data_IF_084311423904
#
_entry.id   IF_084311423904
#
_cell.length_a   1.000
_cell.length_b   1.000
_cell.length_c   1.000
_cell.angle_alpha   90.00
_cell.angle_beta   90.00
_cell.angle_gamma   90.00
#
_symmetry.space_group_name_H-M   'P 1'
#
loop_
_entity.id
_entity.type
_entity.pdbx_description
1 polymer ?
#
# COMPACT_ATOMS: atom_id res chain seq x y z
N UNK A 1 13.98 -23.26 -3.36
CA UNK A 1 13.09 -23.72 -2.40
C UNK A 1 12.47 -23.09 -1.26
N UNK A 2 10.97 -22.63 -1.20
CA UNK A 2 11.39 -20.80 0.10
C UNK A 2 11.12 -22.22 1.16
N UNK A 3 12.26 -21.56 1.50
CA UNK A 3 13.31 -21.72 3.04
C UNK A 3 12.31 -20.53 4.56
N UNK A 4 11.14 -21.31 4.40
CA UNK A 4 10.11 -20.05 5.70
C UNK A 4 11.51 -20.22 7.25
N UNK A 5 11.88 -21.43 8.06
CA UNK A 5 12.70 -21.16 8.49
C UNK A 5 13.76 -20.17 8.84
N UNK A 6 15.03 -20.53 7.35
CA UNK A 6 16.14 -19.44 7.22
C UNK A 6 15.21 -17.72 6.92
N UNK A 7 14.04 -17.87 6.44
CA UNK A 7 13.27 -16.55 6.38
C UNK A 7 13.08 -15.54 7.34
N UNK A 8 12.49 -16.48 8.83
CA UNK A 8 12.15 -16.20 9.90
C UNK A 8 13.31 -15.36 10.37
N UNK A 9 14.59 -16.28 10.92
CA UNK A 9 15.64 -16.01 11.29
C UNK A 9 16.16 -14.40 11.02
N UNK A 10 15.65 -13.94 9.66
CA UNK A 10 15.93 -12.51 9.09
C UNK A 10 15.33 -11.59 10.19
N UNK A 11 14.32 -11.89 11.20
CA UNK A 11 13.10 -11.55 11.59
C UNK A 11 13.14 -11.55 12.95
N UNK A 12 14.08 -10.91 13.69
CA UNK A 12 14.28 -10.72 15.13
C UNK A 12 13.29 -10.76 16.20
N UNK A 13 12.50 -10.00 15.44
CA UNK A 13 11.19 -9.89 16.10
C UNK A 13 10.00 -10.71 17.03
N UNK A 14 10.24 -11.71 15.70
CA UNK A 14 9.30 -13.01 16.37
C UNK A 14 9.42 -13.54 16.73
N UNK A 15 10.72 -13.66 17.01
CA UNK A 15 11.11 -14.25 18.43
C UNK A 15 10.95 -14.20 19.69
N UNK A 16 10.24 -12.64 19.69
CA UNK A 16 9.82 -12.12 20.61
C UNK A 16 8.48 -12.71 21.65
N UNK A 17 8.61 -13.10 22.97
CA UNK A 17 6.96 -12.92 23.71
C UNK A 17 6.34 -11.89 24.43
N UNK A 18 5.32 -12.05 24.02
CA UNK A 18 4.06 -11.60 24.77
C UNK A 18 3.21 -11.96 25.49
N UNK A 19 3.00 -10.74 27.05
CA UNK A 19 2.36 -11.83 27.82
C UNK A 19 2.71 -13.19 28.42
N UNK A 20 4.16 -13.42 28.07
CA UNK A 20 4.68 -15.12 28.38
C UNK A 20 4.43 -15.69 27.51
N UNK A 21 3.79 -15.58 26.30
CA UNK A 21 3.33 -16.20 24.66
C UNK A 21 4.40 -15.35 23.97
N UNK A 22 4.29 -16.88 22.75
CA UNK A 22 5.30 -16.80 21.60
C UNK A 22 4.38 -15.62 20.71
N UNK A 23 5.33 -14.28 20.13
CA UNK A 23 4.55 -13.60 19.16
C UNK A 23 3.78 -14.07 17.92
N UNK A 24 2.69 -13.93 17.76
CA UNK A 24 2.22 -14.69 16.32
C UNK A 24 1.69 -13.26 15.71
N UNK A 25 2.17 -12.81 15.07
CA UNK A 25 2.24 -11.21 14.38
C UNK A 25 1.18 -11.83 12.99
N UNK A 26 0.08 -11.02 12.80
CA UNK A 26 -1.11 -11.98 11.75
C UNK A 26 -1.81 -10.28 11.39
N UNK A 27 -0.85 -8.83 11.79
CA UNK A 27 -1.54 -7.66 11.58
C UNK A 27 -0.31 -6.68 10.38
N UNK A 28 0.42 -7.94 9.85
CA UNK A 28 0.82 -7.29 8.01
C UNK A 28 0.51 -6.18 7.17
N UNK A 29 -1.15 -6.04 6.99
CA UNK A 29 -1.56 -5.08 6.07
C UNK A 29 -1.75 -4.07 6.95
N UNK A 30 -1.37 -3.73 8.24
CA UNK A 30 -1.08 -2.67 8.93
C UNK A 30 0.15 -2.20 8.52
N UNK A 31 1.04 -2.81 8.61
CA UNK A 31 2.76 -2.98 8.81
C UNK A 31 3.43 -4.03 8.77
N UNK A 32 4.41 -4.25 7.78
CA UNK A 32 4.88 -5.58 7.90
C UNK A 32 6.21 -5.48 9.20
N UNK A 33 7.26 -6.24 9.55
CA UNK A 33 8.12 -6.81 10.37
C UNK A 33 9.31 -6.41 9.13
N UNK A 34 10.37 -5.78 10.07
CA UNK A 34 11.90 -5.54 9.18
C UNK A 34 12.64 -6.73 9.10
N UNK A 35 13.33 -6.94 8.10
CA UNK A 35 14.63 -8.05 8.35
C UNK A 35 15.35 -6.74 8.67
N UNK A 36 16.61 -7.75 9.15
CA UNK A 36 17.85 -7.42 10.13
C UNK A 36 18.39 -6.35 8.62
N UNK A 37 18.53 -6.79 7.76
CA UNK A 37 19.44 -5.57 6.44
C UNK A 37 18.95 -4.48 6.38
N UNK A 38 18.02 -4.31 6.92
CA UNK A 38 16.80 -3.11 6.26
C UNK A 38 17.10 -2.21 7.47
N UNK A 39 17.19 -2.78 8.96
CA UNK A 39 17.53 -2.53 10.03
C UNK A 39 18.59 -1.94 10.10
N UNK A 40 20.02 -2.82 9.58
CA UNK A 40 21.33 -2.37 9.24
C UNK A 40 21.53 -1.72 8.66
N UNK A 41 20.94 -1.61 7.59
CA UNK A 41 21.39 -0.05 6.29
C UNK A 41 20.88 1.29 6.92
N UNK A 42 20.16 1.17 7.90
CA UNK A 42 19.70 2.44 8.35
C UNK A 42 20.76 2.83 9.46
N UNK A 43 21.02 1.92 9.92
CA UNK A 43 22.25 2.57 11.06
C UNK A 43 23.66 2.75 10.43
N UNK A 44 24.01 1.97 9.60
CA UNK A 44 25.31 1.91 8.85
C UNK A 44 25.08 3.34 8.19
N UNK A 45 23.99 3.58 7.51
CA UNK A 45 24.82 5.10 6.67
C UNK A 45 24.12 5.87 7.67
N UNK A 46 23.62 6.08 8.63
CA UNK A 46 24.05 7.16 9.97
C UNK A 46 25.93 7.16 10.09
N UNK A 47 25.81 6.55 10.57
CA UNK A 47 26.97 5.86 11.10
C UNK A 47 28.55 6.35 10.06
N UNK A 48 28.39 5.99 8.91
CA UNK A 48 29.22 6.39 7.93
C UNK A 48 29.24 7.08 6.27
N UNK A 49 27.90 7.35 6.12
CA UNK A 49 27.76 8.05 5.24
C UNK A 49 26.71 9.13 5.27
N UNK A 50 26.36 9.77 6.59
CA UNK A 50 25.16 10.95 6.60
C UNK A 50 25.51 12.08 6.35
N UNK A 51 25.08 12.61 5.56
CA UNK A 51 25.10 13.80 4.81
C UNK A 51 24.19 14.35 3.54
N UNK A 52 23.53 15.94 3.82
CA UNK A 52 22.92 16.10 3.15
C UNK A 52 22.88 15.83 1.23
N UNK A 53 22.07 15.39 0.47
CA UNK A 53 22.08 14.84 -0.53
C UNK A 53 21.94 15.78 -1.57
N UNK A 54 22.48 15.51 -3.24
CA UNK A 54 22.47 16.19 -4.48
C UNK A 54 23.05 18.29 -4.37
N UNK A 55 23.53 18.50 -3.37
CA UNK A 55 24.15 20.20 -3.55
C UNK A 55 25.53 19.84 -2.42
N UNK A 56 25.92 19.40 -1.71
CA UNK A 56 27.47 19.04 -1.29
C UNK A 56 28.34 18.48 -2.00
N UNK A 57 29.59 19.34 -2.45
CA UNK A 57 30.76 19.19 -2.83
C UNK A 57 31.53 18.39 -2.07
N UNK A 58 31.10 17.86 -1.01
CA UNK A 58 32.21 16.95 -0.32
C UNK A 58 31.88 15.47 -0.29
N UNK A 59 32.63 14.24 0.19
CA UNK A 59 32.80 13.19 -0.10
C UNK A 59 31.32 12.24 0.22
N UNK A 60 31.41 12.90 1.54
CA UNK A 60 30.07 12.24 2.36
C UNK A 60 28.87 12.86 1.56
N UNK A 61 28.55 13.80 0.90
CA UNK A 61 27.63 14.36 0.25
C UNK A 61 26.81 13.71 -0.81
N UNK A 62 28.58 13.10 -1.68
CA UNK A 62 28.24 12.46 -3.01
C UNK A 62 28.08 11.10 -2.98
N UNK A 63 28.37 10.68 -1.51
CA UNK A 63 28.15 9.32 -1.37
C UNK A 63 26.75 9.37 -0.79
N UNK A 64 26.01 9.88 -0.15
CA UNK A 64 24.87 9.73 0.49
C UNK A 64 23.70 10.01 -0.70
N UNK A 65 24.24 11.02 -1.58
CA UNK A 65 23.25 11.22 -2.95
C UNK A 65 23.42 9.68 -4.01
N UNK A 66 24.82 9.27 -4.20
CA UNK A 66 24.85 7.94 -5.13
C UNK A 66 24.12 7.20 -4.34
N UNK A 67 23.25 6.53 -2.98
CA UNK A 67 22.62 5.63 -2.45
C UNK A 67 21.50 6.03 -2.30
N UNK A 68 20.86 6.84 -2.19
CA UNK A 68 19.84 7.95 -2.68
C UNK A 68 19.18 7.65 -4.00
N UNK A 69 19.95 7.86 -5.25
CA UNK A 69 19.63 8.03 -6.54
C UNK A 69 19.97 6.12 -6.76
N UNK A 70 20.73 5.96 -6.04
CA UNK A 70 20.89 3.98 -6.73
C UNK A 70 19.30 3.43 -5.93
N UNK A 71 19.36 4.43 -5.31
CA UNK A 71 17.47 3.13 -4.54
C UNK A 71 16.34 3.71 -5.32
N UNK A 72 16.23 5.05 -6.33
CA UNK A 72 15.46 5.08 -7.31
C UNK A 72 15.78 4.18 -7.85
N UNK A 73 16.86 3.84 -8.39
CA UNK A 73 16.90 2.77 -9.50
C UNK A 73 16.28 1.54 -9.08
N UNK A 74 16.89 1.13 -8.37
CA UNK A 74 15.88 -0.04 -7.82
C UNK A 74 14.69 -0.41 -7.57
N UNK A 75 13.75 1.28 -7.74
CA UNK A 75 12.34 0.88 -7.32
C UNK A 75 11.88 0.62 -8.79
N UNK A 76 12.32 1.86 -9.20
CA UNK A 76 12.07 1.69 -11.15
C UNK A 76 12.69 0.16 -11.57
N UNK A 77 13.38 -0.90 -11.35
CA UNK A 77 13.72 -1.78 -11.66
C UNK A 77 12.42 -2.67 -10.71
N UNK A 78 12.23 -2.44 -9.78
CA UNK A 78 10.97 -3.72 -8.54
C UNK A 78 9.60 -3.36 -9.52
N UNK A 79 9.19 -2.64 -9.90
CA UNK A 79 8.32 -2.36 -10.83
C UNK A 79 8.16 -2.11 -11.87
N UNK A 80 9.26 -1.96 -12.67
CA UNK A 80 9.97 -2.20 -14.24
C UNK A 80 9.18 -1.25 -14.70
N UNK A 81 9.34 0.32 -14.52
CA UNK A 81 9.12 1.46 -14.92
C UNK A 81 9.78 1.96 -15.91
N UNK A 82 9.56 2.73 -16.85
CA UNK A 82 10.79 2.91 -17.67
C UNK A 82 11.48 3.93 -17.58
N UNK A 83 11.85 5.07 -16.84
CA UNK A 83 12.86 6.02 -16.20
C UNK A 83 12.58 6.22 -14.68
N UNK A 84 13.56 6.71 -14.07
CA UNK A 84 14.07 7.38 -12.80
C UNK A 84 13.30 8.64 -12.61
N UNK A 85 12.76 9.38 -14.02
CA UNK A 85 12.20 10.48 -13.89
C UNK A 85 11.04 10.11 -13.41
N UNK A 86 10.34 8.75 -13.71
CA UNK A 86 9.07 8.51 -13.67
C UNK A 86 8.35 7.75 -11.75
N UNK A 87 9.93 7.92 -10.60
CA UNK A 87 9.59 7.88 -9.41
C UNK A 87 10.05 8.97 -8.43
N UNK A 88 8.77 9.07 -7.95
CA UNK A 88 9.14 10.18 -6.96
C UNK A 88 9.10 9.83 -5.51
N UNK A 89 9.79 9.98 -4.99
CA UNK A 89 9.63 9.47 -3.31
C UNK A 89 9.06 10.53 -2.51
N UNK A 90 8.00 9.79 -1.83
CA UNK A 90 7.35 10.27 -0.75
C UNK A 90 7.46 9.93 0.77
N UNK A 91 6.33 10.48 1.57
CA UNK A 91 6.29 9.96 3.01
C UNK A 91 5.73 8.64 3.27
N UNK A 92 4.90 8.17 1.81
CA UNK A 92 3.91 6.76 1.87
C UNK A 92 2.74 7.10 0.80
N UNK A 93 2.35 6.05 0.91
CA UNK A 93 0.93 6.19 -0.35
C UNK A 93 -0.09 7.31 -0.23
N UNK A 94 -0.41 7.80 1.01
CA UNK A 94 -1.20 8.33 1.47
C UNK A 94 -0.62 9.75 0.67
N UNK A 95 0.20 10.54 0.65
CA UNK A 95 0.94 11.60 0.50
C UNK A 95 0.99 11.52 -1.20
N UNK A 96 1.19 10.20 -1.30
CA UNK A 96 0.93 10.51 -3.11
C UNK A 96 0.22 10.32 -3.82
N UNK A 97 -0.85 9.88 -2.88
CA UNK A 97 -2.43 9.68 -3.30
C UNK A 97 -2.95 11.85 -3.16
N UNK A 98 -2.86 12.46 -2.45
CA UNK A 98 -3.00 13.64 -1.86
C UNK A 98 -2.02 14.30 -3.31
N UNK A 99 -0.58 14.02 -3.81
CA UNK A 99 0.09 15.00 -4.34
C UNK A 99 -0.58 14.45 -5.86
N UNK A 100 -1.30 13.92 -6.18
CA UNK A 100 -1.73 13.19 -7.77
C UNK A 100 -3.12 14.38 -7.58
N UNK A 101 -3.70 14.15 -6.44
CA UNK A 101 -5.12 14.82 -6.54
C UNK A 101 -5.03 16.41 -5.95
N UNK A 102 -3.85 16.65 -5.77
CA UNK A 102 -4.21 17.83 -5.96
C UNK A 102 -4.02 18.21 -6.90
N UNK A 103 -2.48 18.08 -7.21
CA UNK A 103 -1.49 19.22 -8.79
C UNK A 103 -2.48 18.39 -9.92
N UNK A 104 -3.63 17.20 -9.54
CA UNK A 104 -4.52 17.05 -10.56
C UNK A 104 -5.91 17.90 -10.96
N UNK A 105 -6.68 18.20 -9.32
CA UNK A 105 -7.50 18.80 -9.70
C UNK A 105 -6.94 20.23 -10.02
N UNK A 106 -6.11 20.44 -9.94
CA UNK A 106 -5.34 22.19 -9.49
C UNK A 106 -5.21 22.21 -10.98
N UNK A 107 -4.96 21.29 -12.02
CA UNK A 107 -4.47 21.70 -13.49
C UNK A 107 -5.22 20.90 -14.66
N UNK A 108 -6.17 20.24 -14.01
CA UNK A 108 -6.98 19.53 -15.31
C UNK A 108 -8.16 19.33 -14.98
N UNK A 109 -9.02 19.46 -13.98
CA UNK A 109 -10.18 19.82 -13.32
C UNK A 109 -10.64 21.15 -12.81
N UNK A 110 -12.17 21.58 -13.48
CA UNK A 110 -13.10 22.01 -13.05
C UNK A 110 -14.59 21.47 -12.39
N UNK A 111 -15.10 22.76 -11.70
CA UNK A 111 -16.40 22.33 -11.12
C UNK A 111 -17.01 21.32 -12.64
N UNK A 112 -17.78 20.39 -11.24
CA UNK A 112 -18.92 19.48 -11.67
C UNK A 112 -17.92 18.22 -12.52
N UNK A 113 -16.87 18.83 -13.22
CA UNK A 113 -15.68 17.30 -13.62
C UNK A 113 -15.36 16.00 -11.85
N UNK A 114 -15.66 14.87 -12.82
CA UNK A 114 -15.60 13.57 -12.36
C UNK A 114 -14.83 13.15 -12.00
N UNK A 115 -14.55 12.40 -10.19
CA UNK A 115 -13.39 11.21 -10.53
C UNK A 115 -14.74 9.70 -10.15
N UNK A 116 -14.09 9.09 -10.66
CA UNK A 116 -13.98 7.92 -10.02
C UNK A 116 -13.72 6.90 -9.12
N UNK A 117 -14.25 6.63 -7.88
CA UNK A 117 -13.43 5.50 -7.16
C UNK A 117 -13.97 4.13 -6.93
N UNK A 118 -13.23 2.93 -5.62
CA UNK A 118 -14.44 2.43 -5.68
C UNK A 118 -15.26 1.87 -4.57
N UNK A 119 -15.59 1.43 -4.11
CA UNK A 119 -16.83 1.27 -2.63
C UNK A 119 -15.54 0.75 -1.70
N UNK A 120 -14.79 0.27 -2.02
CA UNK A 120 -13.39 -0.71 -0.99
C UNK A 120 -11.96 0.13 -0.98
N UNK A 121 -12.04 1.26 -1.13
CA UNK A 121 -10.98 2.11 -1.22
C UNK A 121 -10.71 2.30 0.48
N UNK A 122 -9.31 2.29 0.76
CA UNK A 122 -8.50 2.72 1.56
C UNK A 122 -9.02 4.81 1.70
N UNK A 123 -9.38 5.34 3.09
CA UNK A 123 -9.71 6.27 3.10
C UNK A 123 -8.91 7.51 2.37
N UNK A 124 -7.53 6.85 2.81
CA UNK A 124 -6.65 8.38 1.57
C UNK A 124 -6.73 7.86 0.11
N UNK A 125 -7.74 7.02 -0.62
CA UNK A 125 -7.72 7.04 -1.87
C UNK A 125 -9.34 7.79 -1.92
N UNK A 126 -9.85 8.14 -0.58
CA UNK A 126 -11.38 8.99 -0.84
C UNK A 126 -11.60 10.18 -0.19
N UNK A 127 -10.99 10.30 0.79
CA UNK A 127 -10.39 11.63 1.76
C UNK A 127 -9.41 12.95 0.58
N UNK A 128 -8.78 12.60 0.04
CA UNK A 128 -7.80 13.02 -0.72
C UNK A 128 -8.55 14.07 -1.98
N UNK A 129 -9.51 12.84 -2.53
CA UNK A 129 -10.41 13.53 -3.62
C UNK A 129 -11.64 14.53 -2.90
N UNK A 130 -12.42 14.15 -1.96
CA UNK A 130 -13.08 14.68 -0.94
C UNK A 130 -12.70 16.15 -0.81
N UNK A 131 -11.25 15.98 -0.42
CA UNK A 131 -10.74 17.60 -0.27
C UNK A 131 -10.71 18.19 -1.27
N UNK A 132 -10.58 17.99 -2.56
CA UNK A 132 -10.42 18.05 -3.86
C UNK A 132 -12.13 18.65 -3.97
N UNK A 133 -13.18 18.06 -3.99
CA UNK A 133 -14.38 18.51 -3.72
C UNK A 133 -15.23 19.34 -3.35
N UNK A 134 -14.20 19.54 -2.09
CA UNK A 134 -14.81 20.79 -1.43
C UNK A 134 -14.47 21.64 -1.67
N UNK A 135 -13.29 21.89 -2.40
CA UNK A 135 -12.54 23.31 -3.25
C UNK A 135 -12.64 23.46 -4.34
N UNK A 136 -12.88 22.57 -5.61
CA UNK A 136 -13.84 22.96 -6.34
C UNK A 136 -14.06 22.34 -7.25
N UNK A 137 -15.65 21.94 -6.02
CA UNK A 137 -16.94 21.46 -6.63
C UNK A 137 -16.34 20.17 -7.68
N UNK A 138 -15.60 19.31 -7.95
CA UNK A 138 -15.38 17.92 -8.39
C UNK A 138 -16.61 16.88 -7.55
N UNK A 139 -16.90 15.91 -8.59
CA UNK A 139 -18.10 14.95 -7.45
C UNK A 139 -16.82 13.61 -7.92
N UNK A 140 -17.72 12.66 -6.80
CA UNK A 140 -16.89 11.14 -6.91
C UNK A 140 -17.96 10.58 -7.49
N UNK A 141 -17.92 9.52 -7.98
CA UNK A 141 -18.74 8.26 -8.70
C UNK A 141 -17.94 7.39 -8.23
N UNK A 142 -18.98 6.14 -7.33
CA UNK A 142 -18.44 4.89 -6.75
C UNK A 142 -19.30 3.76 -7.63
N UNK A 143 -17.64 3.18 -8.08
CA UNK A 143 -17.95 1.82 -8.33
C UNK A 143 -18.43 0.37 -7.43
N UNK A 144 -19.47 -0.13 -8.07
CA UNK A 144 -19.80 -0.76 -6.53
C UNK A 144 -19.46 -2.09 -6.51
N UNK A 145 -19.69 -3.06 -5.95
CA UNK A 145 -19.56 -4.79 -5.48
C UNK A 145 -20.36 -5.17 -5.64
N UNK A 146 -20.52 -6.51 -5.42
CA UNK A 146 -20.76 -7.67 -5.29
C UNK A 146 -20.90 -8.55 -4.28
N UNK A 147 -22.02 -9.31 -3.31
CA UNK A 147 -21.52 -9.50 -2.15
C UNK A 147 -20.58 -10.57 -1.92
N UNK A 148 -19.46 -11.32 -3.13
CA UNK A 148 -18.67 -11.52 -3.16
C UNK A 148 -17.13 -10.45 -2.41
N UNK A 149 -17.40 -9.69 -2.86
CA UNK A 149 -16.73 -8.64 -2.39
C UNK A 149 -15.81 -8.27 -3.89
N UNK A 150 -16.26 -8.36 -4.91
CA UNK A 150 -15.60 -7.90 -6.27
C UNK A 150 -15.94 -7.46 -6.85
N UNK A 151 -15.61 -6.56 -7.65
CA UNK A 151 -16.25 -5.08 -8.32
C UNK A 151 -17.02 -5.39 -9.56
N UNK A 152 -17.95 -4.29 -9.87
CA UNK A 152 -19.20 -4.58 -10.99
C UNK A 152 -18.58 -4.01 -11.95
N UNK A 153 -17.46 -4.67 -13.11
CA UNK A 153 -16.22 -4.10 -14.14
C UNK A 153 -18.48 -3.27 -14.73
N UNK A 154 -18.79 -4.49 -15.24
CA UNK A 154 -19.83 -3.63 -15.80
C UNK A 154 -20.52 -2.10 -15.68
N UNK A 155 -20.66 -2.22 -13.89
CA UNK A 155 -21.26 -0.71 -14.07
C UNK A 155 -20.22 -0.06 -13.61
N UNK A 156 -18.89 -0.48 -13.65
CA UNK A 156 -17.79 0.44 -13.46
C UNK A 156 -17.84 1.74 -14.97
N UNK A 157 -18.08 0.90 -16.01
CA UNK A 157 -17.73 1.06 -17.76
C UNK A 157 -18.98 2.00 -18.34
N UNK A 158 -20.06 2.09 -17.12
CA UNK A 158 -21.23 2.74 -16.99
C UNK A 158 -21.02 4.49 -16.52
N UNK A 159 -20.45 4.79 -15.52
CA UNK A 159 -19.94 5.65 -14.59
C UNK A 159 -19.50 6.34 -15.66
N UNK A 160 -18.52 6.38 -16.54
CA UNK A 160 -18.46 7.43 -17.52
C UNK A 160 -18.78 7.77 -18.22
N UNK A 161 -18.37 9.60 -18.35
CA UNK A 161 -19.26 10.34 -18.92
C UNK A 161 -18.23 11.79 -19.42
N UNK A 162 -18.95 12.50 -20.11
CA UNK A 162 -17.80 13.47 -20.60
C UNK A 162 -16.96 14.23 -19.47
N UNK A 163 -17.66 13.67 -18.80
CA UNK A 163 -16.95 15.06 -16.97
C UNK A 163 -16.07 13.74 -16.59
N UNK A 164 -15.88 12.55 -16.68
CA UNK A 164 -14.69 11.90 -15.96
C UNK A 164 -13.76 12.20 -16.43
N UNK A 165 -12.38 12.97 -15.47
CA UNK A 165 -11.14 12.95 -15.58
C UNK A 165 -10.29 12.34 -15.12
N UNK A 166 -10.68 11.40 -14.39
CA UNK A 166 -9.57 10.64 -13.56
C UNK A 166 -10.25 9.42 -12.82
N UNK A 167 -9.53 8.14 -12.88
CA UNK A 167 -9.81 7.00 -11.75
C UNK A 167 -8.72 6.70 -10.89
N UNK A 168 -9.32 6.45 -9.75
CA UNK A 168 -8.41 6.15 -8.56
C UNK A 168 -8.82 4.78 -7.91
N UNK A 169 -8.54 3.56 -7.93
CA UNK A 169 -8.58 2.38 -7.35
C UNK A 169 -7.86 1.87 -7.09
N UNK A 170 -7.99 1.13 -5.43
CA UNK A 170 -7.40 -0.01 -5.03
C UNK A 170 -6.69 -1.30 -6.05
N UNK A 171 -5.74 -1.76 -5.78
CA UNK A 171 -4.98 -2.81 -6.55
C UNK A 171 -5.44 -4.05 -6.07
N UNK A 172 -5.82 -3.94 -4.31
CA UNK A 172 -5.89 -4.85 -3.38
C UNK A 172 -6.86 -4.61 -2.40
N UNK A 173 -7.94 -5.16 -1.82
CA UNK A 173 -8.47 -4.42 -1.31
C UNK A 173 -7.51 -4.41 0.44
N UNK A 174 -7.65 -3.82 1.07
CA UNK A 174 -7.17 -3.63 2.96
C UNK A 174 -7.79 -4.83 3.48
N UNK A 175 -9.23 -4.42 3.35
CA UNK A 175 -9.93 -4.97 4.17
C UNK A 175 -10.62 -6.91 3.91
N UNK A 176 -11.08 -6.64 2.40
CA UNK A 176 -11.27 -7.82 2.03
C UNK A 176 -9.98 -9.13 1.35
N UNK A 177 -9.06 -8.22 0.71
CA UNK A 177 -8.10 -9.35 0.30
C UNK A 177 -8.56 -9.19 -1.29
N UNK A 178 -9.15 -9.27 -1.63
CA UNK A 178 -9.66 -9.13 -3.10
C UNK A 178 -8.62 -8.41 -3.78
N UNK A 179 -8.40 -9.19 -4.56
CA UNK A 179 -7.38 -8.49 -5.84
C UNK A 179 -8.47 -8.08 -6.74
N UNK A 180 -8.10 -6.76 -7.25
CA UNK A 180 -9.02 -5.89 -8.43
C UNK A 180 -8.44 -6.36 -9.81
N UNK A 181 -9.40 -6.74 -10.85
CA UNK A 181 -8.62 -6.34 -11.81
C UNK A 181 -8.52 -5.37 -12.81
N UNK A 182 -7.34 -4.89 -11.94
CA UNK A 182 -6.71 -3.46 -12.77
C UNK A 182 -6.60 -3.48 -14.09
N UNK A 183 -5.67 -4.52 -14.54
CA UNK A 183 -5.23 -4.25 -16.13
C UNK A 183 -6.56 -4.25 -16.86
N UNK A 184 -7.66 -4.69 -16.55
CA UNK A 184 -9.02 -4.36 -17.04
C UNK A 184 -9.79 -3.02 -16.91
N UNK A 185 -9.11 -2.64 -15.70
CA UNK A 185 -9.86 -1.32 -14.88
C UNK A 185 -9.18 -0.05 -16.04
N UNK A 186 -7.65 -0.50 -15.62
CA UNK A 186 -7.45 0.74 -16.70
C UNK A 186 -7.70 0.40 -18.56
N UNK A 187 -7.71 -0.70 -19.40
CA UNK A 187 -8.08 -0.43 -20.43
C UNK A 187 -9.69 0.09 -20.83
N UNK A 188 -10.04 -0.16 -20.18
CA UNK A 188 -11.71 0.52 -19.92
C UNK A 188 -11.48 2.17 -19.87
N UNK A 189 -10.73 2.33 -18.70
CA UNK A 189 -10.57 3.97 -18.04
C UNK A 189 -9.61 4.38 -19.67
N UNK A 190 -9.04 4.02 -20.17
CA UNK A 190 -8.50 4.66 -21.06
C UNK A 190 -9.01 4.70 -22.76
N UNK A 191 -10.00 3.48 -22.74
CA UNK A 191 -11.04 3.74 -24.02
C UNK A 191 -11.63 4.48 -24.17
N UNK A 192 -11.94 5.46 -22.65
CA UNK A 192 -12.80 6.34 -22.26
C UNK A 192 -11.42 7.54 -22.43
N UNK A 193 -10.46 7.66 -22.69
CA UNK A 193 -9.04 8.66 -22.75
C UNK A 193 -9.27 9.19 -21.01
N UNK A 194 -9.31 8.35 -19.99
CA UNK A 194 -9.05 8.82 -19.03
C UNK A 194 -8.14 8.28 -18.30
N UNK A 195 -7.03 9.02 -17.80
CA UNK A 195 -6.47 7.95 -16.52
C UNK A 195 -6.28 7.46 -15.60
N UNK A 196 -5.80 6.53 -15.43
CA UNK A 196 -6.07 5.74 -13.87
C UNK A 196 -4.97 6.30 -12.63
N UNK A 197 -5.09 5.91 -11.44
CA UNK A 197 -4.03 6.00 -10.36
C UNK A 197 -4.63 4.32 -10.04
N UNK A 198 -3.24 3.74 -9.55
CA UNK A 198 -3.79 2.76 -8.68
C UNK A 198 -3.44 2.82 -7.30
N UNK A 199 -3.55 2.70 -6.15
CA UNK A 199 -2.92 2.04 -4.81
C UNK A 199 -2.55 0.50 -5.12
N UNK A 200 -1.06 0.51 -4.69
CA UNK A 200 -0.82 -0.79 -4.95
C UNK A 200 -0.14 -0.70 -3.75
N UNK A 201 -0.77 0.34 -2.38
CA UNK A 201 -0.27 -0.15 -1.11
C UNK A 201 -0.27 -1.84 -0.48
N UNK A 202 -1.31 -2.63 -1.06
CA UNK A 202 -1.56 -3.93 -0.37
C UNK A 202 -1.06 -4.88 -1.32
N UNK A 203 -1.22 -4.59 -2.91
CA UNK A 203 -0.03 -5.27 -3.82
C UNK A 203 1.52 -5.74 -3.75
N UNK A 204 1.64 -4.12 -3.41
CA UNK A 204 3.77 -4.20 -3.43
C UNK A 204 4.22 -5.07 -2.94
N UNK A 205 3.80 -5.82 -2.04
CA UNK A 205 4.27 -6.43 -0.79
C UNK A 205 4.52 -8.11 -1.06
N UNK A 206 3.12 -8.36 -1.71
CA UNK A 206 2.78 -9.55 -1.89
C UNK A 206 2.87 -10.83 -3.34
N UNK A 207 2.91 -9.46 -4.24
CA UNK A 207 2.99 -9.77 -6.06
C UNK A 207 3.69 -9.15 -6.58
N UNK A 208 4.36 -9.79 -7.64
CA UNK A 208 5.26 -9.10 -8.62
C UNK A 208 4.03 -7.79 -9.37
N UNK A 209 4.65 -6.50 -9.27
CA UNK A 209 4.01 -5.22 -10.46
C UNK A 209 5.11 -4.67 -11.69
N UNK A 210 3.97 -4.91 -12.48
CA UNK A 210 4.96 -4.46 -13.45
C UNK A 210 3.93 -3.29 -14.17
N UNK A 211 4.35 -1.62 -13.99
CA UNK A 211 3.87 -0.55 -14.37
C UNK A 211 3.79 -0.22 -15.63
N UNK A 212 4.28 -0.94 -16.62
CA UNK A 212 4.33 -1.00 -18.14
C UNK A 212 3.49 -2.28 -18.43
N UNK A 213 3.06 -3.06 -18.14
CA UNK A 213 2.47 -4.02 -18.72
C UNK A 213 0.79 -3.55 -17.85
N UNK A 214 0.73 -3.18 -16.48
CA UNK A 214 -0.55 -2.37 -16.18
C UNK A 214 -0.98 -1.27 -17.17
N UNK A 215 -0.10 -0.94 -17.92
CA UNK A 215 -0.25 0.71 -18.51
C UNK A 215 -1.16 1.67 -17.51
N UNK A 216 -0.29 1.22 -15.94
CA UNK A 216 -0.90 2.72 -15.50
C UNK A 216 -0.47 4.00 -15.51
N UNK A 217 -1.16 5.23 -15.39
CA UNK A 217 -0.87 6.11 -15.44
C UNK A 217 0.00 7.16 -14.09
N UNK A 218 -0.17 6.08 -13.21
CA UNK A 218 0.07 6.81 -11.29
C UNK A 218 -0.10 5.24 -10.57
N UNK A 219 1.22 4.63 -9.99
CA UNK A 219 1.03 3.51 -9.07
C UNK A 219 1.82 3.94 -7.90
N UNK A 220 1.01 3.91 -6.62
CA UNK A 220 1.18 4.32 -5.41
C UNK A 220 1.62 3.38 -4.27
N UNK A 221 2.34 3.26 -3.10
CA UNK A 221 3.00 2.32 -2.28
C UNK A 221 3.65 3.02 -1.24
N UNK A 222 3.23 2.48 0.16
CA UNK A 222 4.52 2.80 1.05
C UNK A 222 5.52 1.85 1.65
N UNK A 223 6.41 2.17 1.74
CA UNK A 223 7.76 1.02 2.09
C UNK A 223 7.72 0.11 3.33
N UNK A 224 6.86 0.62 4.12
CA UNK A 224 6.36 0.45 5.62
C UNK A 224 5.65 -1.08 5.47
N UNK A 225 4.98 -1.23 4.38
CA UNK A 225 3.95 -2.14 4.19
C UNK A 225 5.08 -3.41 3.18
N UNK A 226 6.00 -3.14 2.54
CA UNK A 226 7.14 -3.42 1.39
C UNK A 226 8.15 -4.40 2.68
N UNK A 227 7.93 -4.53 3.65
CA UNK A 227 9.45 -4.45 4.59
C UNK A 227 10.13 -3.29 4.93
N UNK A 228 9.54 -2.64 4.33
CA UNK A 228 10.82 -1.48 4.43
C UNK A 228 10.28 -0.16 5.74
N UNK A 229 11.02 0.68 5.74
CA UNK A 229 10.97 1.77 7.23
C UNK A 229 9.68 2.40 6.63
N UNK A 230 9.01 2.99 7.66
CA UNK A 230 8.09 4.32 7.96
C UNK A 230 8.63 5.14 7.24
N UNK A 231 8.02 6.53 7.17
CA UNK A 231 7.92 7.86 6.41
C UNK A 231 8.53 7.69 4.97
N UNK A 232 8.63 6.55 4.12
CA UNK A 232 8.90 6.49 2.78
C UNK A 232 8.01 5.24 2.15
N UNK A 233 7.54 6.41 1.00
CA UNK A 233 6.84 6.07 -0.13
C UNK A 233 7.17 6.22 -1.37
N UNK A 234 6.25 6.03 -2.51
CA UNK A 234 6.42 5.96 -3.77
C UNK A 234 5.53 6.14 -4.54
N UNK A 235 6.11 7.42 -5.61
CA UNK A 235 4.62 8.00 -6.53
C UNK A 235 5.24 7.06 -8.11
N UNK A 236 4.89 6.33 -8.35
CA UNK A 236 5.33 6.32 -9.94
C UNK A 236 4.11 6.89 -10.83
N UNK A 237 4.65 7.49 -11.35
CA UNK A 237 3.66 8.60 -13.09
C UNK A 237 4.39 8.55 -13.69
N UNK A 238 3.58 7.96 -15.09
CA UNK A 238 3.92 8.16 -16.01
C UNK A 238 4.41 9.36 -16.43
N UNK A 239 5.84 9.62 -17.10
CA UNK A 239 6.74 11.03 -17.31
C UNK A 239 5.28 11.86 -17.92
N UNK A 240 4.88 12.01 -18.84
CA UNK A 240 3.94 12.71 -19.73
C UNK A 240 2.54 13.37 -18.90
N UNK A 241 2.04 12.52 -18.29
CA UNK A 241 1.45 13.02 -16.76
C UNK A 241 2.06 13.72 -15.23
N UNK A 242 3.49 13.68 -15.26
CA UNK A 242 4.01 14.13 -14.24
C UNK A 242 4.60 15.64 -14.67
N UNK A 243 5.27 15.50 -16.29
CA UNK A 243 5.36 16.71 -16.85
C UNK A 243 4.52 17.76 -16.81
N UNK A 244 3.06 17.47 -17.15
CA UNK A 244 2.12 18.17 -16.91
C UNK A 244 1.17 19.04 -15.67
N UNK A 245 1.20 18.31 -14.22
CA UNK A 245 1.16 18.70 -13.13
C UNK A 245 2.28 19.37 -12.29
N UNK A 246 1.38 20.51 -12.19
CA UNK A 246 2.35 21.56 -11.10
C UNK A 246 2.71 20.77 -9.87
N UNK A 247 4.15 21.92 -9.90
CA UNK A 247 4.81 21.43 -8.48
C UNK A 247 3.40 20.92 -7.17
N UNK A 248 3.69 20.37 -6.31
CA UNK A 248 2.71 20.07 -4.71
C UNK A 248 2.99 20.98 -4.06
N UNK A 249 4.67 20.94 -3.52
CA UNK A 249 5.33 21.48 -2.40
C UNK A 249 6.12 22.70 -2.98
N UNK A 250 6.19 23.43 -2.16
CA UNK A 250 7.32 24.94 -2.81
C UNK A 250 8.66 24.39 -1.70
N UNK A 251 9.82 24.97 -1.89
CA UNK A 251 11.25 24.60 -1.53
C UNK A 251 12.38 24.54 -2.03
N UNK A 252 13.36 23.89 -1.41
CA UNK A 252 14.65 23.61 -1.89
C UNK A 252 14.64 22.64 -2.72
N UNK A 253 15.57 22.21 -3.45
CA UNK A 253 15.52 21.09 -4.38
C UNK A 253 14.70 21.17 -5.61
N UNK A 254 13.21 21.04 -5.64
CA UNK A 254 12.21 21.66 -6.42
C UNK A 254 12.52 22.83 -7.46
N UNK A 255 13.44 23.56 -7.19
CA UNK A 255 13.22 24.80 -7.74
C UNK A 255 14.54 24.55 -8.96
N UNK A 256 14.63 25.80 -10.21
CA UNK A 256 15.67 25.47 -10.98
C UNK A 256 16.52 27.21 -10.39
N UNK A 257 15.63 28.29 -10.72
CA UNK A 257 15.86 29.23 -10.48
C UNK A 257 14.59 30.01 -9.40
N UNK A 258 15.02 31.02 -8.64
CA UNK A 258 13.79 31.53 -7.86
C UNK A 258 14.47 33.70 -7.76
N UNK A 259 13.30 34.23 -7.70
CA UNK A 259 13.20 35.45 -7.76
C UNK A 259 12.09 35.90 -7.10
N UNK A 260 11.87 37.09 -6.58
CA UNK A 260 10.86 37.40 -5.84
C UNK A 260 9.47 37.82 -7.13
N UNK A 261 9.85 37.87 -8.44
CA UNK A 261 8.73 37.89 -9.28
C UNK A 261 8.45 36.73 -10.15
N UNK A 262 9.51 35.40 -9.81
CA UNK A 262 9.20 34.67 -10.82
C UNK A 262 9.86 33.31 -10.22
N UNK A 263 9.54 31.85 -10.28
CA UNK A 263 10.86 30.87 -9.84
C UNK A 263 10.32 29.78 -11.13
N UNK A 264 11.28 29.43 -11.30
CA UNK A 264 11.12 28.20 -12.51
C UNK A 264 11.18 27.18 -11.65
N UNK A 265 10.86 25.37 -12.14
CA UNK A 265 11.05 24.40 -11.24
C UNK A 265 11.83 23.50 -11.84
N UNK A 266 12.66 22.38 -11.24
CA UNK A 266 13.35 21.35 -11.36
C UNK A 266 12.95 20.12 -12.02
N UNK A 267 13.66 19.34 -13.28
CA UNK A 267 13.42 19.04 -14.20
C UNK A 267 12.66 17.31 -13.35
N UNK A 268 11.79 16.52 -13.85
CA UNK A 268 11.37 15.34 -13.02
C UNK A 268 12.77 14.59 -12.55
N UNK A 269 12.42 13.74 -11.65
CA UNK A 269 11.48 13.92 -10.63
C UNK A 269 11.29 15.40 -9.78
N UNK A 270 12.39 15.40 -9.30
CA UNK A 270 12.53 16.43 -8.18
C UNK A 270 11.77 17.59 -8.37
N UNK A 271 11.49 18.03 -9.32
CA UNK A 271 10.13 18.89 -9.56
C UNK A 271 8.96 18.85 -8.35
N UNK A 272 8.77 17.31 -8.00
CA UNK A 272 7.78 16.78 -6.65
C UNK A 272 8.51 16.94 -5.82
N UNK A 273 9.68 16.43 -5.32
CA UNK A 273 10.81 16.64 -3.98
C UNK A 273 11.43 17.82 -3.17
N UNK A 274 10.26 18.06 -2.63
CA UNK A 274 10.72 19.60 -1.89
C UNK A 274 11.50 19.67 -0.33
N UNK A 275 12.60 20.39 -0.53
CA UNK A 275 13.57 20.26 0.79
C UNK A 275 14.29 18.76 1.04
N UNK A 276 15.13 18.67 2.17
CA UNK A 276 16.13 17.41 2.48
C UNK A 276 15.47 16.26 2.92
N UNK A 277 15.05 15.12 1.22
CA UNK A 277 14.78 14.02 1.67
C UNK A 277 14.56 13.25 2.48
N UNK A 278 13.83 12.23 3.23
CA UNK A 278 14.22 11.17 3.69
C UNK A 278 15.24 10.26 2.43
N UNK A 279 16.90 10.29 2.49
CA UNK A 279 17.50 9.74 1.62
C UNK A 279 17.99 8.34 2.76
N UNK A 280 18.21 8.28 3.94
CA UNK A 280 18.45 7.01 4.65
C UNK A 280 16.94 6.10 4.43
N UNK A 281 16.05 6.92 4.23
CA UNK A 281 14.23 5.68 4.60
C UNK A 281 14.53 5.75 2.91
N UNK A 282 15.05 6.03 2.01
CA UNK A 282 14.73 5.28 0.52
C UNK A 282 15.98 4.12 0.56
N UNK A 283 17.24 4.44 1.29
CA UNK A 283 18.03 3.70 0.71
C UNK A 283 17.71 2.00 1.86
N UNK A 284 17.01 2.42 2.81
CA UNK A 284 16.76 1.14 3.73
C UNK A 284 15.15 0.65 2.68
N UNK A 285 14.52 1.45 2.11
CA UNK A 285 13.37 0.77 1.09
C UNK A 285 14.29 -0.17 0.15
N UNK A 286 15.39 0.34 -0.72
CA UNK A 286 15.95 -0.12 -1.73
C UNK A 286 16.39 -1.76 -1.23
N UNK A 287 16.36 -1.69 0.10
CA UNK A 287 16.86 -2.70 0.90
C UNK A 287 16.54 -3.65 0.93
N UNK A 288 15.06 -3.27 1.60
CA UNK A 288 13.65 -3.84 1.17
C UNK A 288 13.38 -4.60 -0.18
N UNK A 289 13.66 -3.96 -0.87
CA UNK A 289 13.23 -4.27 -2.01
C UNK A 289 14.04 -5.57 -3.22
N UNK A 290 15.42 -5.38 -2.22
CA UNK A 290 16.18 -6.53 -2.67
C UNK A 290 16.56 -7.43 -2.19
N UNK A 291 15.55 -7.33 -0.56
CA UNK A 291 15.64 -8.44 0.00
C UNK A 291 14.18 -9.36 -0.70
N UNK A 292 13.34 -8.88 -0.88
CA UNK A 292 12.21 -9.49 -1.35
C UNK A 292 12.20 -10.37 -3.02
N UNK A 293 13.31 -9.48 -3.45
CA UNK A 293 13.34 -9.78 -5.06
C UNK A 293 14.19 -10.92 -4.83
N UNK A 294 15.30 -10.90 -3.80
CA UNK A 294 15.94 -12.44 -3.94
C UNK A 294 15.59 -13.82 -3.46
N UNK A 295 14.13 -13.52 -2.52
CA UNK A 295 13.44 -14.28 -2.08
C UNK A 295 12.84 -15.30 -3.51
N UNK A 296 12.35 -13.97 -4.43
CA UNK A 296 11.20 -13.74 -5.57
C UNK A 296 10.03 -13.31 -5.36
N UNK A 297 9.74 -12.70 -6.19
CA UNK A 297 7.42 -12.43 -5.75
C UNK A 297 6.99 -13.41 -5.90
N UNK A 298 7.54 -14.22 -7.37
CA UNK A 298 6.84 -15.29 -7.27
C UNK A 298 6.75 -16.34 -6.49
N UNK A 299 7.43 -16.63 -5.78
CA UNK A 299 7.78 -17.81 -5.00
C UNK A 299 6.84 -16.92 -3.19
N UNK A 300 6.90 -15.92 -3.30
CA UNK A 300 6.43 -15.00 -1.77
C UNK A 300 4.77 -15.24 -2.23
N UNK A 301 4.38 -14.83 -3.46
CA UNK A 301 3.00 -14.93 -4.10
C UNK A 301 2.40 -16.37 -3.77
N UNK A 302 2.90 -17.48 -4.37
CA UNK A 302 2.81 -18.87 -4.15
C UNK A 302 2.81 -19.56 -2.26
N UNK A 303 3.80 -18.81 -1.71
CA UNK A 303 3.56 -19.50 -0.87
C UNK A 303 2.35 -18.70 0.39
N UNK A 304 1.72 -17.35 -0.05
CA UNK A 304 1.23 -16.20 0.83
C UNK A 304 -0.04 -16.99 0.32
N UNK A 305 -0.40 -17.51 -0.91
CA UNK A 305 -1.46 -18.06 -1.60
C UNK A 305 -2.03 -19.53 -0.89
N UNK A 306 -1.03 -20.11 -0.48
CA UNK A 306 -1.13 -21.46 0.06
C UNK A 306 -1.95 -21.38 1.62
N UNK A 307 -0.97 -20.25 2.06
CA UNK A 307 -1.31 -19.71 3.89
C UNK A 307 -3.27 -19.59 3.82
N UNK A 308 -3.19 -18.11 2.39
CA UNK A 308 -4.34 -17.82 2.81
C UNK A 308 -5.64 -18.82 2.30
N UNK A 309 -5.06 -19.87 1.59
CA UNK A 309 -6.38 -21.39 1.17
C UNK A 309 -6.60 -21.70 2.47
N UNK A 310 -5.06 -22.16 3.41
CA UNK A 310 -5.17 -23.36 4.23
C UNK A 310 -6.11 -22.44 5.48
N UNK A 311 -5.68 -21.24 5.50
CA UNK A 311 -6.39 -19.98 6.51
C UNK A 311 -8.16 -19.84 6.46
N UNK A 312 -8.73 -19.49 5.14
CA UNK A 312 -9.80 -19.98 4.98
C UNK A 312 -10.44 -20.93 5.11
N UNK A 313 -9.70 -22.23 4.96
CA UNK A 313 -10.33 -23.74 5.20
C UNK A 313 -10.68 -23.68 6.69
N UNK A 314 -9.40 -23.20 7.54
CA UNK A 314 -9.61 -23.79 8.65
C UNK A 314 -10.65 -22.65 9.60
N UNK A 315 -10.99 -21.28 9.26
CA UNK A 315 -11.27 -20.60 9.89
C UNK A 315 -13.02 -20.89 9.75
N UNK A 316 -13.12 -22.04 8.15
CA UNK A 316 -14.87 -22.06 7.84
C UNK A 316 -15.31 -22.97 8.99
N UNK A 317 -14.43 -23.46 9.43
CA UNK A 317 -14.41 -24.89 10.17
C UNK A 317 -14.74 -24.45 11.84
N UNK A 318 -14.66 -23.16 12.25
CA UNK A 318 -15.54 -22.16 13.40
C UNK A 318 -16.98 -22.28 13.55
N UNK A 319 -17.88 -22.88 14.05
CA UNK A 319 -19.32 -22.38 14.46
C UNK A 319 -19.27 -20.84 14.36
N UNK A 320 -20.11 -20.47 13.59
CA UNK A 320 -20.89 -19.01 13.90
C UNK A 320 -19.38 -18.05 13.01
N UNK A 321 -18.49 -18.72 12.34
CA UNK A 321 -17.55 -17.62 11.66
C UNK A 321 -18.63 -16.98 10.27
N UNK A 322 -17.99 -15.74 10.34
CA UNK A 322 -18.35 -14.86 9.17
C UNK A 322 -17.20 -14.49 8.50
N UNK A 323 -16.69 -14.61 7.14
CA UNK A 323 -15.38 -14.73 6.89
C UNK A 323 -16.75 -13.10 5.25
N UNK A 324 -15.43 -12.08 5.14
CA UNK A 324 -15.36 -10.88 4.52
C UNK A 324 -14.52 -10.89 3.15
N UNK A 325 -15.22 -10.51 2.03
CA UNK A 325 -14.33 -10.92 1.09
C UNK A 325 -14.02 -12.50 0.74
N UNK A 326 -15.22 -13.09 -0.15
CA UNK A 326 -14.85 -14.48 -0.85
C UNK A 326 -14.83 -14.44 -2.13
N UNK A 327 -13.81 -13.53 -3.17
CA UNK A 327 -13.61 -13.27 -4.03
C UNK A 327 -13.00 -14.41 -4.86
N UNK A 328 -12.55 -14.73 -5.81
CA UNK A 328 -11.93 -16.02 -6.16
C UNK A 328 -10.32 -15.88 -6.49
N UNK A 329 -9.64 -14.63 -6.36
CA UNK A 329 -8.82 -13.91 -6.27
C UNK A 329 -8.31 -12.91 -5.15
N UNK A 330 -7.51 -13.82 -4.02
CA UNK A 330 -7.44 -13.06 -2.91
C UNK A 330 -5.98 -13.02 -2.60
N UNK A 331 -5.55 -11.96 -2.10
CA UNK A 331 -4.68 -11.46 -1.18
C UNK A 331 -4.24 -12.16 0.20
N UNK A 332 -3.45 -12.42 0.81
CA UNK A 332 -2.73 -12.53 2.30
C UNK A 332 -3.68 -12.07 3.41
N UNK A 333 -5.56 -11.18 3.28
CA UNK A 333 -5.68 -10.90 4.14
C UNK A 333 -7.04 -11.64 4.38
N UNK A 334 -7.68 -11.88 5.82
CA UNK A 334 -8.97 -12.15 5.80
C UNK A 334 -9.58 -11.03 7.22
N UNK A 335 -10.91 -11.01 6.68
CA UNK A 335 -11.60 -9.93 7.62
C UNK A 335 -12.93 -10.51 7.68
N UNK A 336 -13.37 -11.24 9.36
CA UNK A 336 -14.18 -11.97 9.76
C UNK A 336 -14.82 -11.64 11.20
N UNK A 337 -16.33 -11.92 11.16
CA UNK A 337 -16.60 -12.20 12.89
C UNK A 337 -17.26 -13.34 13.41
N UNK A 338 -17.28 -13.46 14.52
CA UNK A 338 -17.79 -14.67 14.89
C UNK A 338 -19.00 -14.78 16.16
N UNK A 339 -20.48 -15.33 15.61
CA UNK A 339 -21.18 -14.95 16.06
C UNK A 339 -21.66 -13.76 16.12
N UNK A 340 -22.02 -13.01 17.82
CA UNK A 340 -22.24 -11.97 18.40
C UNK A 340 -20.82 -11.45 18.69
N UNK A 341 -19.99 -12.03 19.36
CA UNK A 341 -18.37 -11.27 19.83
C UNK A 341 -18.71 -10.12 19.09
N UNK A 342 -18.23 -8.96 19.31
CA UNK A 342 -17.98 -7.66 19.20
C UNK A 342 -16.54 -8.31 18.60
N UNK A 343 -15.90 -7.51 17.46
CA UNK A 343 -14.88 -7.40 17.05
C UNK A 343 -13.64 -6.99 17.93
N UNK A 344 -13.88 -6.11 18.88
CA UNK A 344 -12.84 -5.53 19.72
C UNK A 344 -12.58 -5.97 21.17
N UNK A 345 -13.50 -7.21 21.00
CA UNK A 345 -13.14 -8.04 22.40
C UNK A 345 -12.50 -9.31 21.57
N UNK A 346 -13.36 -9.60 20.39
CA UNK A 346 -12.32 -10.41 20.03
C UNK A 346 -10.44 -10.18 20.04
N UNK A 347 -10.42 -9.12 19.28
CA UNK A 347 -8.96 -8.64 19.03
C UNK A 347 -8.19 -8.37 20.39
N UNK A 348 -8.72 -7.96 21.27
CA UNK A 348 -7.98 -7.89 22.94
C UNK A 348 -8.19 -9.34 23.36
N UNK A 349 -8.96 -10.46 23.31
CA UNK A 349 -8.71 -11.66 24.07
C UNK A 349 -7.42 -12.26 22.99
N UNK A 350 -7.62 -12.20 21.79
CA UNK A 350 -7.08 -12.76 21.03
C UNK A 350 -5.39 -12.03 21.38
N UNK A 351 -4.95 -10.78 21.30
CA UNK A 351 -3.73 -10.22 22.03
C UNK A 351 -3.00 -11.06 23.33
N UNK A 352 -4.00 -11.05 24.52
CA UNK A 352 -3.43 -11.55 25.72
C UNK A 352 -3.29 -13.30 25.80
N UNK A 353 -3.50 -13.87 24.22
CA UNK A 353 -2.80 -15.55 24.21
C UNK A 353 -1.56 -14.89 23.15
N UNK A 354 -1.19 -13.72 22.48
CA UNK A 354 -0.10 -13.36 22.06
C UNK A 354 -0.16 -13.29 20.30
N UNK A 355 -1.48 -13.19 20.26
CA UNK A 355 -1.99 -13.29 19.09
C UNK A 355 -2.30 -11.97 18.34
N UNK A 356 -1.47 -10.91 17.75
CA UNK A 356 -1.26 -9.80 16.96
C UNK A 356 -2.35 -9.81 16.22
N UNK A 357 -3.80 -9.01 15.44
CA UNK A 357 -4.68 -8.72 14.69
C UNK A 357 -5.19 -7.44 14.80
N UNK A 358 -5.97 -6.95 13.71
CA UNK A 358 -6.91 -5.90 13.67
C UNK A 358 -7.79 -6.11 13.96
N UNK A 359 -8.34 -4.63 14.55
CA UNK A 359 -10.01 -4.66 14.89
C UNK A 359 -10.48 -3.78 14.11
N UNK A 360 -11.72 -3.29 13.74
CA UNK A 360 -12.39 -1.84 12.94
C UNK A 360 -12.34 -2.04 11.98
N UNK A 361 -12.82 -0.37 11.50
CA UNK A 361 -12.94 -0.09 9.78
C UNK A 361 -11.67 -0.57 9.16
N UNK A 362 -10.75 -0.65 9.55
CA UNK A 362 -9.44 -0.48 8.76
C UNK A 362 -9.39 0.23 7.87
N UNK A 363 -9.79 1.86 8.38
CA UNK A 363 -9.64 2.56 7.17
C UNK A 363 -10.41 2.57 6.20
N UNK A 364 -11.77 1.87 5.59
CA UNK A 364 -12.29 2.23 4.90
C UNK A 364 -13.74 1.86 5.72
N UNK A 365 -14.47 2.86 5.94
CA UNK A 365 -15.56 3.02 6.66
C UNK A 365 -16.66 2.82 5.58
N UNK A 366 -16.30 3.26 4.46
CA UNK A 366 -17.88 3.44 3.55
C UNK A 366 -18.13 1.96 3.47
N UNK A 367 -16.99 0.80 3.39
CA UNK A 367 -17.41 -0.92 3.03
C UNK A 367 -17.79 -1.04 4.16
N UNK A 368 -17.66 -0.77 5.65
CA UNK A 368 -18.20 -1.13 6.42
C UNK A 368 -19.64 -0.97 6.37
N UNK A 369 -19.69 -0.27 6.18
CA UNK A 369 -21.54 0.15 5.71
C UNK A 369 -22.38 -0.42 4.83
N UNK A 370 -21.16 -0.50 4.24
CA UNK A 370 -21.95 -1.62 2.38
C UNK A 370 -22.22 -2.60 2.96
N UNK A 371 -21.05 -3.32 4.07
CA UNK A 371 -21.53 -4.91 4.88
C UNK A 371 -22.27 -4.66 5.50
N UNK A 372 -22.71 -3.70 6.07
CA UNK A 372 -23.98 -3.09 7.25
C UNK A 372 -23.29 -4.34 8.68
N UNK A 373 -22.35 -3.58 8.66
CA UNK A 373 -21.24 -4.16 10.05
C UNK A 373 -20.64 -2.75 10.62
N UNK A 374 -19.92 -3.09 11.65
CA UNK A 374 -19.42 -1.76 12.78
C UNK A 374 -17.63 -1.63 12.30
N UNK A 375 -17.65 -3.39 11.55
CA UNK A 375 -16.36 -3.64 11.98
C UNK A 375 -15.80 -5.03 11.81
N UNK A 376 -14.77 -5.37 11.40
CA UNK A 376 -14.41 -6.54 11.37
C UNK A 376 -13.00 -6.77 12.33
N UNK A 377 -12.61 -7.94 12.78
CA UNK A 377 -11.36 -8.56 12.75
C UNK A 377 -10.55 -8.99 11.61
N UNK A 378 -9.60 -8.56 11.82
CA UNK A 378 -8.50 -8.63 10.30
C UNK A 378 -7.18 -9.55 10.77
N UNK A 379 -7.08 -10.74 10.23
CA UNK A 379 -5.91 -11.29 9.65
C UNK A 379 -5.23 -10.99 8.93
N UNK A 380 -4.13 -10.60 8.82
CA UNK A 380 -2.95 -10.59 7.51
C UNK A 380 -1.77 -11.05 7.73
N UNK A 381 -1.06 -11.67 6.39
CA UNK A 381 -0.44 -12.58 6.28
C UNK A 381 0.90 -11.80 5.52
N UNK A 382 1.89 -12.26 6.18
CA UNK A 382 3.29 -11.88 5.21
C UNK A 382 4.29 -12.85 4.93
N UNK A 383 4.97 -13.20 4.65
CA UNK A 383 6.24 -14.29 3.78
C UNK A 383 6.71 -14.88 5.10
N UNK A 384 6.72 -14.24 6.01
CA UNK A 384 7.54 -14.84 7.23
C UNK A 384 6.21 -15.90 8.12
N UNK A 385 5.15 -15.71 8.04
CA UNK A 385 4.13 -16.60 8.32
C UNK A 385 3.97 -17.64 7.95
N UNK A 386 3.38 -18.87 9.29
CA UNK A 386 3.49 -20.28 9.07
C UNK A 386 2.29 -20.74 9.39
N UNK A 387 1.58 -22.30 8.85
CA UNK A 387 0.38 -22.92 9.47
C UNK A 387 0.59 -23.09 10.72
N UNK A 388 1.34 -23.18 11.09
CA UNK A 388 1.07 -23.64 12.69
C UNK A 388 0.62 -22.23 13.49
N UNK A 389 1.16 -20.66 12.75
CA UNK A 389 0.56 -19.32 13.45
C UNK A 389 -1.02 -19.38 13.23
N UNK A 390 -1.33 -20.12 11.87
CA UNK A 390 -2.69 -20.03 11.62
C UNK A 390 -3.60 -20.79 12.30
N UNK A 391 -3.22 -22.07 12.90
CA UNK A 391 -3.93 -23.09 13.80
C UNK A 391 -3.64 -22.51 15.17
N UNK A 392 -2.89 -21.83 15.47
CA UNK A 392 -2.51 -20.67 16.78
C UNK A 392 -3.44 -19.62 16.66
N UNK A 393 -4.15 -19.43 15.47
CA UNK A 393 -4.92 -18.34 15.51
C UNK A 393 -6.74 -18.84 16.01
N UNK A 394 -6.63 -20.39 15.00
CA UNK A 394 -8.25 -20.72 14.75
C UNK A 394 -8.42 -21.31 16.51
N UNK A 395 -7.13 -22.20 16.85
CA UNK A 395 -7.22 -22.37 18.49
C UNK A 395 -7.74 -21.38 19.59
N UNK A 396 -6.89 -20.13 19.40
CA UNK A 396 -7.58 -18.76 20.05
C UNK A 396 -8.79 -18.26 19.81
N UNK A 397 -9.44 -18.14 18.57
CA UNK A 397 -10.64 -17.34 18.43
C UNK A 397 -11.66 -18.66 18.90
N UNK A 398 -11.39 -20.06 18.64
CA UNK A 398 -12.12 -21.35 19.25
C UNK A 398 -12.34 -20.49 21.27
N UNK A 399 -11.17 -20.41 21.57
CA UNK A 399 -11.24 -20.32 22.91
C UNK A 399 -11.99 -19.09 23.07
N UNK A 400 -11.46 -18.05 22.41
CA UNK A 400 -12.23 -16.90 22.68
C UNK A 400 -14.13 -17.08 22.42
N UNK A 401 -14.33 -17.70 22.06
CA UNK A 401 -15.56 -18.25 21.71
C UNK A 401 -16.72 -18.34 22.72
N UNK A 402 -15.84 -19.29 23.05
CA UNK A 402 -16.13 -20.79 24.67
C UNK A 402 -16.42 -19.80 25.86
N UNK A 403 -15.70 -18.27 26.02
CA UNK A 403 -16.40 -17.11 26.66
C UNK A 403 -17.15 -16.31 26.42
N UNK A 404 -18.21 -16.87 25.52
CA UNK A 404 -19.28 -15.69 25.12
C UNK A 404 -20.59 -16.43 24.62
N UNK A 405 -20.24 -18.07 24.80
CA UNK A 405 -21.44 -18.62 24.82
C UNK A 405 -21.32 -20.02 25.35
#
# INVERSE_FOLDING_TARGET
MYDIQKIREDFPILSRTVYGKPLIYLDNGATTQKPRCVVEAITDEYYSVNANVHRGVHFLSQQATNLHEASRETVRKFINARSTSEIVFTRGTTESINLVAATFADSQMKEGDEVIVSVMEHHSNIVSWQLQAARKGIVLKVIPMNDRGELLVDEYEKLFSPRTRIVAVAHVSNVLGTVNPVKKLVEIAHAHNVPILIDGAQSIPHMKVDVQELDADFYVFSGHKVYGPTGVGVLYGKEAWLDKLPPYQGGGEMIQNVSFEKTTFNVLPFKFEAGTPDYIGTTALAKALDYVSAIGMDNIAAYEHELTVYAMQRLKEIPGMRIFGEAEQKGGVISFLVGNIHHFDMGTLLDRLGIAVRTGHHCAEPLMHRMGIEGTVRASFGLYNTKDEIDSLVAGIERVSRMFG
#
